data_IF_555812361501
#
_entry.id   IF_555812361501
#
_cell.length_a   1.000
_cell.length_b   1.000
_cell.length_c   1.000
_cell.angle_alpha   90.00
_cell.angle_beta   90.00
_cell.angle_gamma   90.00
#
_symmetry.space_group_name_H-M   'P 1'
#
loop_
_entity.id
_entity.type
_entity.pdbx_description
1 polymer ?
#
# COMPACT_ATOMS: atom_id res chain seq x y z
N UNK A 1 6.05 -38.84 -38.97
CA UNK A 1 7.14 -38.53 -37.98
C UNK A 1 6.15 -37.68 -37.15
N UNK A 2 6.37 -38.03 -35.89
CA UNK A 2 5.64 -37.27 -34.26
C UNK A 2 7.21 -37.42 -34.05
N UNK A 3 7.68 -36.19 -33.60
CA UNK A 3 9.29 -36.01 -32.83
C UNK A 3 8.45 -36.04 -30.97
N UNK A 4 8.69 -37.29 -30.28
CA UNK A 4 8.72 -37.49 -29.16
C UNK A 4 10.03 -36.95 -28.78
N UNK A 5 9.73 -35.43 -27.96
CA UNK A 5 10.49 -34.39 -27.15
C UNK A 5 10.76 -35.68 -25.55
N UNK A 6 11.77 -36.17 -25.61
CA UNK A 6 12.39 -36.62 -24.14
C UNK A 6 12.47 -36.25 -23.35
N UNK A 7 11.23 -35.71 -22.26
CA UNK A 7 11.68 -34.83 -20.91
C UNK A 7 12.70 -35.32 -20.33
N UNK A 8 13.97 -34.72 -19.67
CA UNK A 8 15.47 -34.97 -19.24
C UNK A 8 15.17 -35.89 -18.26
N UNK A 9 16.36 -37.10 -18.19
CA UNK A 9 16.36 -37.57 -17.24
C UNK A 9 17.28 -36.92 -16.10
N UNK A 10 16.35 -36.27 -14.93
CA UNK A 10 16.87 -36.00 -13.56
C UNK A 10 17.03 -36.95 -12.66
N UNK A 11 18.01 -37.88 -12.37
CA UNK A 11 18.16 -39.24 -11.37
C UNK A 11 18.92 -38.66 -10.51
N UNK A 12 17.84 -38.41 -9.01
CA UNK A 12 18.55 -38.06 -7.74
C UNK A 12 18.03 -38.20 -6.56
N UNK A 13 17.52 -39.06 -6.19
CA UNK A 13 16.83 -38.93 -4.84
C UNK A 13 16.12 -39.94 -4.40
N UNK A 14 16.13 -41.01 -3.65
CA UNK A 14 15.25 -41.75 -3.46
C UNK A 14 13.99 -41.67 -2.11
N UNK A 15 14.15 -40.49 -1.63
CA UNK A 15 13.30 -39.61 -1.28
C UNK A 15 13.20 -38.01 -0.84
N UNK A 16 12.62 -37.42 -2.10
CA UNK A 16 12.84 -36.43 -2.67
C UNK A 16 11.41 -35.73 -1.93
N UNK A 17 11.29 -34.36 -2.27
CA UNK A 17 10.59 -33.88 -1.29
C UNK A 17 8.97 -34.32 -1.91
N UNK A 18 8.05 -33.88 -1.05
CA UNK A 18 6.43 -34.12 -1.08
C UNK A 18 6.27 -33.99 -2.63
N UNK A 19 6.67 -32.92 -3.71
CA UNK A 19 6.59 -32.71 -4.73
C UNK A 19 6.88 -33.69 -5.40
N UNK A 20 8.37 -34.33 -5.36
CA UNK A 20 9.11 -35.32 -6.36
C UNK A 20 7.86 -36.58 -6.57
N UNK A 21 7.53 -36.89 -5.35
CA UNK A 21 6.57 -38.05 -5.02
C UNK A 21 5.65 -38.01 -5.61
N UNK A 22 4.83 -37.19 -5.61
CA UNK A 22 3.64 -36.40 -6.61
C UNK A 22 4.03 -36.59 -8.21
N UNK A 23 5.09 -35.66 -8.94
CA UNK A 23 5.42 -36.08 -10.11
C UNK A 23 5.78 -37.42 -10.50
N UNK A 24 6.70 -37.76 -9.91
CA UNK A 24 6.98 -39.31 -9.87
C UNK A 24 5.33 -40.60 -10.01
N UNK A 25 4.67 -40.07 -9.31
CA UNK A 25 2.90 -40.77 -9.32
C UNK A 25 2.08 -40.50 -10.53
N UNK A 26 2.53 -39.11 -11.12
CA UNK A 26 1.85 -38.69 -11.90
C UNK A 26 2.55 -39.48 -13.51
N UNK A 27 3.66 -39.32 -13.73
CA UNK A 27 4.34 -40.22 -14.41
C UNK A 27 3.83 -41.67 -14.84
N UNK A 28 3.79 -42.37 -13.53
CA UNK A 28 3.09 -43.88 -13.51
C UNK A 28 1.90 -43.68 -14.08
N UNK A 29 1.11 -42.88 -13.50
CA UNK A 29 -0.61 -42.67 -14.32
C UNK A 29 -0.58 -42.54 -15.57
N UNK A 30 0.63 -41.49 -16.53
CA UNK A 30 0.84 -41.30 -17.72
C UNK A 30 1.56 -43.00 -18.38
N UNK A 31 2.09 -43.62 -17.94
CA UNK A 31 2.56 -44.33 -18.51
C UNK A 31 1.78 -46.05 -18.82
N UNK A 32 0.77 -45.94 -17.24
CA UNK A 32 -0.57 -47.14 -16.82
C UNK A 32 -1.19 -47.23 -17.68
N UNK A 33 -2.02 -45.81 -17.72
CA UNK A 33 -3.35 -45.55 -18.06
C UNK A 33 -3.38 -44.57 -19.76
N UNK A 34 -4.09 -44.82 -20.22
CA UNK A 34 -4.57 -43.91 -21.18
C UNK A 34 -6.06 -43.55 -21.75
N UNK A 35 -6.85 -42.57 -22.34
CA UNK A 35 -7.83 -42.46 -22.82
C UNK A 35 -8.61 -42.23 -21.33
N UNK A 36 -9.91 -42.33 -21.62
CA UNK A 36 -10.82 -42.36 -20.12
C UNK A 36 -10.42 -43.00 -19.37
N UNK A 37 -9.81 -44.16 -19.08
CA UNK A 37 -9.31 -44.60 -17.68
C UNK A 37 -8.21 -43.08 -17.15
N UNK A 38 -7.21 -42.87 -18.18
CA UNK A 38 -6.35 -41.88 -17.92
C UNK A 38 -7.13 -40.67 -17.26
N UNK A 39 -7.92 -40.06 -17.75
CA UNK A 39 -8.94 -38.96 -17.34
C UNK A 39 -9.45 -39.14 -15.73
N UNK A 40 -9.90 -39.99 -15.69
CA UNK A 40 -10.17 -40.57 -14.03
C UNK A 40 -9.22 -40.75 -13.56
N UNK A 41 -7.85 -41.01 -13.51
CA UNK A 41 -6.69 -40.94 -12.89
C UNK A 41 -6.35 -39.97 -12.28
N UNK A 42 -6.12 -39.11 -13.58
CA UNK A 42 -5.72 -37.49 -13.07
C UNK A 42 -7.04 -37.15 -12.45
N UNK A 43 -7.93 -37.13 -12.78
CA UNK A 43 -9.06 -36.04 -11.32
C UNK A 43 -8.86 -36.84 -9.90
N UNK A 44 -8.27 -38.47 -10.41
CA UNK A 44 -8.00 -38.34 -8.50
C UNK A 44 -6.84 -38.02 -8.38
N UNK A 45 -6.10 -37.74 -8.84
CA UNK A 45 -4.28 -37.14 -8.55
C UNK A 45 -4.46 -36.01 -8.48
N UNK A 46 -5.54 -35.13 -9.04
CA UNK A 46 -5.44 -33.39 -8.52
C UNK A 46 -6.17 -33.81 -7.29
N UNK A 47 -7.26 -34.17 -6.97
CA UNK A 47 -7.55 -34.35 -5.46
C UNK A 47 -5.99 -34.90 -4.19
N UNK A 48 -5.59 -35.69 -4.75
CA UNK A 48 -4.28 -35.95 -3.70
C UNK A 48 -3.52 -35.16 -3.44
N UNK A 49 -3.33 -33.89 -5.17
CA UNK A 49 -2.71 -32.69 -5.27
C UNK A 49 -2.93 -32.05 -4.03
N UNK A 50 -4.46 -31.42 -4.43
CA UNK A 50 -4.99 -30.70 -3.23
C UNK A 50 -4.98 -31.04 -1.33
N UNK A 51 -5.01 -32.54 -1.54
CA UNK A 51 -4.85 -32.99 -0.22
C UNK A 51 -3.79 -32.87 0.48
N UNK A 52 -2.43 -32.60 -0.37
CA UNK A 52 -0.99 -32.77 0.20
C UNK A 52 -0.66 -31.34 0.29
N UNK A 53 -1.31 -30.18 -0.50
CA UNK A 53 -1.22 -28.45 -0.33
C UNK A 53 -1.93 -28.52 1.13
N UNK A 54 -3.48 -29.01 1.27
CA UNK A 54 -3.38 -28.76 2.61
C UNK A 54 -3.10 -29.02 3.28
N UNK A 55 -2.09 -30.27 3.37
CA UNK A 55 -1.22 -30.80 4.63
C UNK A 55 0.03 -30.03 4.58
N UNK A 56 0.27 -28.69 3.93
CA UNK A 56 1.25 -27.60 4.07
C UNK A 56 2.43 -28.37 3.73
N UNK A 57 2.43 -29.96 2.82
CA UNK A 57 3.57 -30.54 2.51
C UNK A 57 4.49 -30.24 0.89
N UNK A 58 3.11 -29.57 0.61
CA UNK A 58 3.63 -28.28 -0.97
C UNK A 58 2.96 -27.49 -0.98
N UNK A 59 3.98 -25.86 -1.63
CA UNK A 59 3.52 -24.71 -1.62
C UNK A 59 2.60 -24.55 -2.88
N UNK A 60 2.20 -23.38 -3.08
CA UNK A 60 1.56 -23.02 -4.29
C UNK A 60 1.88 -22.85 -5.41
N UNK A 61 3.15 -22.40 -5.91
CA UNK A 61 4.26 -22.85 -6.72
C UNK A 61 4.23 -24.13 -7.10
N UNK A 62 4.51 -25.07 -6.09
CA UNK A 62 4.55 -26.12 -6.55
C UNK A 62 3.00 -27.40 -7.14
N UNK A 63 2.11 -26.83 -6.23
CA UNK A 63 0.85 -27.02 -6.50
C UNK A 63 0.56 -26.79 -7.85
N UNK A 64 0.75 -25.46 -8.24
CA UNK A 64 0.45 -25.26 -9.67
C UNK A 64 1.31 -26.07 -10.83
N UNK A 65 2.69 -25.96 -10.64
CA UNK A 65 3.55 -26.54 -11.65
C UNK A 65 2.80 -28.41 -12.13
N UNK A 66 2.48 -28.89 -10.44
CA UNK A 66 1.57 -30.45 -10.47
C UNK A 66 0.73 -30.16 -11.90
N UNK A 67 -0.05 -29.16 -11.55
CA UNK A 67 -1.65 -28.79 -12.01
C UNK A 67 -0.99 -28.55 -13.53
N UNK A 68 -0.34 -27.94 -14.29
CA UNK A 68 0.50 -27.91 -15.49
C UNK A 68 0.85 -29.09 -16.32
N UNK A 69 1.38 -29.89 -15.66
CA UNK A 69 1.82 -31.29 -15.81
C UNK A 69 0.47 -32.56 -16.07
N UNK A 70 -0.22 -32.06 -15.01
CA UNK A 70 -1.53 -33.36 -15.54
C UNK A 70 -2.38 -32.51 -16.35
N UNK A 71 -2.58 -31.02 -16.61
CA UNK A 71 -2.96 -30.43 -17.70
C UNK A 71 -2.69 -30.99 -19.06
N UNK A 72 -1.34 -31.32 -19.29
CA UNK A 72 -0.55 -31.48 -20.44
C UNK A 72 -1.22 -33.00 -20.90
N UNK A 73 -1.34 -34.04 -19.85
CA UNK A 73 -1.14 -35.39 -19.55
C UNK A 73 -2.77 -35.87 -20.02
N UNK A 74 -3.86 -34.64 -19.51
CA UNK A 74 -5.25 -34.92 -19.15
C UNK A 74 -5.56 -35.00 -20.84
N UNK A 75 -6.03 -36.01 -21.26
CA UNK A 75 -6.56 -36.39 -22.88
C UNK A 75 -7.85 -35.68 -23.06
N UNK A 76 -8.58 -35.20 -21.68
CA UNK A 76 -9.55 -34.04 -22.50
C UNK A 76 -9.25 -32.57 -22.30
N UNK A 77 -7.81 -32.41 -21.91
CA UNK A 77 -7.55 -30.97 -22.00
C UNK A 77 -8.28 -30.00 -21.28
N UNK A 78 -8.36 -30.48 -19.63
CA UNK A 78 -9.41 -29.85 -18.52
C UNK A 78 -8.35 -29.40 -17.97
N UNK A 79 -8.37 -27.69 -18.06
CA UNK A 79 -7.69 -26.90 -17.05
C UNK A 79 -8.00 -26.59 -15.20
N UNK A 80 -7.54 -26.49 -14.37
CA UNK A 80 -7.73 -26.27 -13.07
C UNK A 80 -7.45 -24.91 -12.82
N UNK A 81 -7.75 -24.09 -11.93
CA UNK A 81 -7.47 -23.11 -11.05
C UNK A 81 -6.33 -23.09 -10.34
N UNK A 82 -5.37 -21.82 -10.67
CA UNK A 82 -3.93 -21.08 -9.75
C UNK A 82 -4.21 -21.03 -8.30
N UNK A 83 -3.26 -21.21 -7.91
CA UNK A 83 -3.75 -20.69 -6.44
C UNK A 83 -2.31 -19.80 -6.25
N UNK A 84 -1.24 -19.82 -6.57
CA UNK A 84 -0.36 -19.06 -6.96
C UNK A 84 -0.06 -17.57 -7.44
N UNK A 85 -1.56 -17.66 -8.69
CA UNK A 85 -1.54 -16.55 -9.36
C UNK A 85 -2.32 -15.49 -8.62
N UNK A 86 -1.41 -14.55 -8.34
CA UNK A 86 -2.29 -13.42 -7.44
C UNK A 86 -2.84 -12.13 -8.84
N UNK A 87 -2.83 -12.86 -10.10
CA UNK A 87 -3.44 -12.24 -11.18
C UNK A 87 -4.70 -12.65 -10.88
N UNK A 88 -5.76 -12.02 -9.85
CA UNK A 88 -7.13 -11.86 -10.04
C UNK A 88 -7.65 -11.62 -10.95
N UNK A 89 -8.48 -13.08 -11.57
CA UNK A 89 -9.45 -13.02 -13.23
C UNK A 89 -10.30 -11.70 -12.83
N UNK A 90 -10.94 -10.96 -11.90
CA UNK A 90 -11.48 -9.89 -12.06
C UNK A 90 -10.84 -8.65 -11.77
N UNK A 91 -9.66 -8.59 -11.71
CA UNK A 91 -8.84 -7.04 -13.05
C UNK A 91 -8.45 -8.04 -14.15
N UNK A 92 -8.82 -9.07 -14.60
CA UNK A 92 -8.28 -9.12 -15.85
C UNK A 92 -9.16 -9.27 -17.27
N UNK A 93 -10.66 -9.04 -16.31
CA UNK A 93 -11.77 -8.45 -17.40
C UNK A 93 -12.14 -6.45 -17.32
N UNK A 94 -11.91 -6.59 -18.96
CA UNK A 94 -12.06 -5.12 -19.24
C UNK A 94 -12.78 -4.54 -18.30
N UNK A 95 -12.18 -3.36 -17.35
CA UNK A 95 -12.79 -2.79 -16.38
C UNK A 95 -14.30 -2.09 -17.34
N UNK A 96 -15.06 -1.94 -16.60
CA UNK A 96 -16.21 -1.09 -17.27
C UNK A 96 -15.89 0.20 -17.46
N UNK A 97 -16.02 1.04 -18.52
CA UNK A 97 -15.58 2.25 -18.88
C UNK A 97 -16.20 3.06 -17.70
N UNK A 98 -15.64 3.92 -16.57
CA UNK A 98 -16.05 4.61 -15.79
C UNK A 98 -17.74 5.80 -16.36
N UNK A 99 -18.49 5.89 -14.94
CA UNK A 99 -19.70 6.10 -15.98
C UNK A 99 -19.06 7.67 -16.19
N UNK A 100 -19.72 8.51 -17.54
CA UNK A 100 -19.67 9.51 -17.69
C UNK A 100 -19.87 10.71 -16.77
N UNK A 101 -19.01 11.09 -16.13
CA UNK A 101 -19.40 12.64 -14.46
C UNK A 101 -19.98 13.44 -15.83
N UNK A 102 -21.13 13.26 -15.22
CA UNK A 102 -22.53 15.08 -15.19
C UNK A 102 -21.79 15.99 -14.52
N UNK A 103 -20.62 16.70 -14.80
CA UNK A 103 -20.40 17.60 -14.78
C UNK A 103 -21.00 18.66 -14.74
N UNK A 104 -21.81 18.68 -13.59
CA UNK A 104 -23.51 19.87 -13.92
C UNK A 104 -22.95 21.28 -14.30
N UNK A 105 -24.06 22.15 -14.26
CA UNK A 105 -23.77 23.83 -14.31
C UNK A 105 -23.03 24.45 -13.16
N UNK A 106 -22.17 24.89 -13.80
CA UNK A 106 -20.87 25.50 -13.13
C UNK A 106 -22.19 26.52 -11.88
N UNK A 107 -21.47 26.48 -10.65
CA UNK A 107 -22.28 26.67 -9.19
C UNK A 107 -21.31 27.39 -8.91
N UNK A 108 -21.78 29.10 -8.30
CA UNK A 108 -21.18 29.96 -7.84
C UNK A 108 -20.97 29.63 -6.61
N UNK A 109 -19.90 30.25 -5.70
CA UNK A 109 -19.12 30.11 -4.35
C UNK A 109 -20.84 30.59 -3.34
N UNK A 110 -21.80 31.85 -3.99
CA UNK A 110 -22.64 32.20 -2.99
C UNK A 110 -23.88 30.58 -3.07
N UNK A 111 -24.00 30.10 -3.73
CA UNK A 111 -24.60 29.49 -4.33
C UNK A 111 -24.51 27.64 -3.70
N UNK A 112 -23.20 27.32 -3.61
CA UNK A 112 -22.83 26.65 -2.87
C UNK A 112 -22.64 26.52 -1.53
N UNK A 113 -22.45 28.11 -0.82
CA UNK A 113 -22.33 28.59 0.55
C UNK A 113 -23.88 28.71 1.24
N UNK A 114 -24.87 28.92 -0.22
CA UNK A 114 -26.06 28.89 0.72
C UNK A 114 -26.68 27.40 1.65
N UNK A 115 -26.84 27.38 2.37
CA UNK A 115 -27.43 26.07 2.82
C UNK A 115 -28.91 25.77 2.04
N UNK A 116 -28.40 24.66 1.35
CA UNK A 116 -29.83 24.36 0.57
C UNK A 116 -31.27 24.34 0.82
N UNK A 117 -31.98 24.49 0.82
CA UNK A 117 -33.35 24.40 0.98
C UNK A 117 -33.54 23.03 1.21
N UNK A 118 -33.64 22.62 2.44
CA UNK A 118 -34.03 21.17 3.04
C UNK A 118 -33.27 20.03 3.19
N UNK A 119 -31.64 21.05 3.91
CA UNK A 119 -30.62 20.70 4.24
C UNK A 119 -31.17 19.97 5.53
N UNK A 120 -30.78 18.74 6.04
CA UNK A 120 -31.31 18.42 7.31
C UNK A 120 -30.81 19.27 8.63
N UNK A 121 -31.72 20.10 8.89
CA UNK A 121 -32.20 20.46 10.06
C UNK A 121 -32.17 19.57 11.78
N UNK A 122 -32.10 18.16 11.22
CA UNK A 122 -32.23 17.97 12.43
C UNK A 122 -30.91 17.54 13.73
N UNK A 123 -31.91 18.27 14.85
CA UNK A 123 -31.21 17.62 15.85
C UNK A 123 -30.43 16.67 16.20
N UNK A 124 -30.50 15.98 15.41
CA UNK A 124 -29.63 14.29 16.39
C UNK A 124 -28.26 14.62 15.94
N UNK A 125 -27.69 14.47 16.88
CA UNK A 125 -26.34 14.21 16.81
C UNK A 125 -25.46 15.81 17.09
N UNK A 126 -26.30 16.83 16.66
CA UNK A 126 -25.84 18.32 16.92
C UNK A 126 -26.12 18.18 18.79
N UNK A 127 -26.92 17.98 18.98
CA UNK A 127 -26.53 18.48 20.71
C UNK A 127 -25.86 17.69 21.45
N UNK A 128 -25.78 16.21 20.96
CA UNK A 128 -24.81 15.15 21.66
C UNK A 128 -23.54 15.72 21.16
N UNK A 129 -23.25 16.10 20.11
CA UNK A 129 -21.74 16.85 19.84
C UNK A 129 -21.77 18.31 20.77
N UNK A 130 -22.14 18.97 20.46
CA UNK A 130 -22.21 20.49 21.33
C UNK A 130 -21.75 20.13 22.47
N UNK A 131 -22.88 18.89 23.54
CA UNK A 131 -22.67 18.76 24.59
C UNK A 131 -21.45 17.47 25.12
N UNK A 132 -20.91 17.04 24.11
CA UNK A 132 -19.62 16.11 23.82
C UNK A 132 -18.61 17.27 23.93
N UNK A 133 -18.68 18.42 23.37
CA UNK A 133 -17.13 19.10 22.99
C UNK A 133 -17.87 20.12 23.87
N UNK A 134 -18.19 20.82 24.69
CA UNK A 134 -18.19 21.02 25.94
C UNK A 134 -17.93 20.44 27.11
N UNK A 135 -18.40 19.51 27.44
CA UNK A 135 -17.58 18.38 28.33
C UNK A 135 -15.99 17.85 28.09
N UNK A 136 -15.83 17.93 27.27
CA UNK A 136 -14.31 17.48 26.59
C UNK A 136 -13.67 19.21 26.83
N UNK A 137 -14.04 20.14 26.85
CA UNK A 137 -13.23 21.29 27.03
C UNK A 137 -13.28 21.85 28.49
N UNK A 138 -14.39 20.98 28.75
CA UNK A 138 -14.60 21.65 30.54
C UNK A 138 -13.74 20.68 31.17
N UNK A 139 -13.03 18.99 30.69
CA UNK A 139 -11.88 18.77 31.37
C UNK A 139 -10.99 18.95 30.75
N UNK A 140 -10.77 19.47 29.66
CA UNK A 140 -9.48 20.04 29.32
C UNK A 140 -9.04 21.31 30.01
N UNK A 141 -9.76 21.91 30.47
CA UNK A 141 -9.55 23.31 31.19
C UNK A 141 -9.15 23.30 32.49
N UNK A 142 -9.94 21.99 33.43
CA UNK A 142 -9.82 21.40 34.69
C UNK A 142 -8.25 20.65 34.42
N UNK A 143 -7.79 19.70 33.38
CA UNK A 143 -6.75 19.21 33.47
C UNK A 143 -5.62 19.94 33.32
N UNK A 144 -5.46 21.08 32.33
CA UNK A 144 -5.00 22.28 32.55
C UNK A 144 -4.64 22.87 33.76
N UNK A 145 -5.69 23.23 34.44
CA UNK A 145 -5.67 24.37 35.65
C UNK A 145 -4.60 23.32 37.11
N UNK A 146 -5.11 21.28 37.01
CA UNK A 146 -4.41 20.57 37.79
C UNK A 146 -3.27 20.79 37.26
N UNK A 147 -2.58 20.47 35.96
CA UNK A 147 -0.96 20.55 35.85
C UNK A 147 -0.28 21.75 36.31
N UNK A 148 -1.07 22.94 36.08
CA UNK A 148 -0.25 24.54 35.89
C UNK A 148 -0.51 24.15 37.59
N UNK A 149 -0.93 23.66 38.58
CA UNK A 149 -0.94 23.37 40.27
C UNK A 149 -0.18 22.99 40.09
N UNK A 150 -0.06 21.16 39.59
CA UNK A 150 1.14 20.28 39.76
C UNK A 150 2.69 20.80 39.04
N UNK A 151 2.14 21.87 37.83
CA UNK A 151 3.82 22.43 37.78
C UNK A 151 4.19 21.62 36.62
N UNK A 152 3.90 20.94 35.76
CA UNK A 152 3.89 19.80 34.66
C UNK A 152 2.67 20.47 33.52
N UNK A 153 2.86 21.49 33.09
CA UNK A 153 2.31 22.32 32.17
C UNK A 153 2.83 22.34 30.83
N UNK A 154 4.26 21.38 30.39
CA UNK A 154 4.52 22.20 29.63
C UNK A 154 4.68 20.53 28.59
N UNK A 155 4.19 19.74 29.55
CA UNK A 155 3.77 18.27 28.42
C UNK A 155 2.22 18.02 27.92
N UNK A 156 1.48 19.42 28.05
CA UNK A 156 -0.06 19.08 28.21
C UNK A 156 -0.24 19.34 26.62
N UNK A 157 -0.51 18.32 25.86
CA UNK A 157 -0.71 18.26 24.57
C UNK A 157 -2.16 18.32 24.14
N UNK A 158 -3.34 18.94 23.10
CA UNK A 158 -4.18 19.19 22.85
C UNK A 158 -4.51 17.91 21.69
N UNK A 159 -4.92 16.83 22.49
CA UNK A 159 -5.53 15.10 21.67
C UNK A 159 -6.98 15.64 20.44
N UNK A 160 -6.94 15.74 19.85
CA UNK A 160 -8.08 15.73 18.64
C UNK A 160 -9.02 14.37 19.50
N UNK A 161 -10.50 15.31 19.34
CA UNK A 161 -11.45 14.11 19.62
C UNK A 161 -11.81 12.84 18.55
N UNK A 162 -11.17 12.78 18.02
CA UNK A 162 -10.93 11.43 16.86
C UNK A 162 -10.22 10.43 17.23
N UNK A 163 -9.29 10.67 18.61
CA UNK A 163 -8.46 9.40 18.24
C UNK A 163 -7.42 9.23 17.95
N UNK A 164 -7.20 10.52 17.13
CA UNK A 164 -6.26 10.43 15.89
C UNK A 164 -5.14 11.15 16.48
N UNK A 165 -4.22 10.09 16.94
CA UNK A 165 -2.59 10.44 17.62
C UNK A 165 -1.83 11.11 16.41
N UNK A 166 -2.25 12.37 16.06
CA UNK A 166 -0.92 12.55 15.14
C UNK A 166 0.70 12.59 16.08
N UNK A 167 1.41 12.01 16.81
CA UNK A 167 2.53 11.84 17.31
C UNK A 167 3.56 11.70 16.29
N UNK A 168 3.44 10.99 15.39
CA UNK A 168 5.00 10.82 14.47
C UNK A 168 4.39 11.00 13.23
N UNK A 169 3.94 11.54 12.54
CA UNK A 169 3.49 11.60 11.00
C UNK A 169 4.53 12.27 10.32
N UNK A 170 5.23 13.52 10.86
CA UNK A 170 6.74 14.00 10.15
C UNK A 170 7.43 13.35 10.06
N UNK A 171 8.07 12.46 11.27
CA UNK A 171 9.28 11.23 11.38
C UNK A 171 8.66 9.98 10.26
N UNK A 172 7.81 9.28 10.60
CA UNK A 172 7.42 8.58 9.86
C UNK A 172 7.18 8.79 8.00
N UNK A 173 6.90 10.17 7.93
CA UNK A 173 6.62 10.68 6.23
C UNK A 173 8.15 10.84 6.16
N UNK A 174 9.17 11.03 6.87
CA UNK A 174 10.46 11.26 6.51
C UNK A 174 11.56 10.00 6.16
N UNK A 175 10.76 9.03 6.92
CA UNK A 175 11.48 7.42 7.38
C UNK A 175 11.01 6.94 5.78
N UNK A 176 9.46 7.26 5.42
CA UNK A 176 8.86 6.41 4.55
C UNK A 176 9.50 7.05 3.12
N UNK A 177 9.70 8.68 3.19
CA UNK A 177 10.31 9.01 2.00
C UNK A 177 11.90 8.59 1.80
N UNK A 178 12.65 8.39 2.97
CA UNK A 178 14.15 8.04 3.05
C UNK A 178 13.93 5.95 2.43
N UNK A 179 12.90 5.32 2.81
CA UNK A 179 13.03 4.83 2.09
C UNK A 179 12.34 3.98 0.47
N UNK A 180 11.26 5.31 0.20
CA UNK A 180 11.08 5.09 -1.11
C UNK A 180 12.23 5.21 -2.31
N UNK A 181 13.33 6.76 -1.42
CA UNK A 181 14.09 7.02 -2.86
C UNK A 181 15.26 6.17 -2.58
N UNK A 182 15.60 5.39 -1.82
CA UNK A 182 16.57 3.86 -1.50
C UNK A 182 15.98 2.72 -2.39
N UNK A 183 14.89 2.22 -2.60
CA UNK A 183 14.13 1.62 -3.79
C UNK A 183 14.12 2.62 -4.65
N UNK A 184 14.11 3.85 -5.21
CA UNK A 184 14.10 3.82 -6.73
C UNK A 184 15.60 4.57 -7.37
N UNK A 185 16.37 4.22 -6.12
CA UNK A 185 18.01 4.38 -6.63
C UNK A 185 18.35 6.04 -6.75
N UNK A 186 17.14 6.89 -6.12
CA UNK A 186 17.16 8.21 -5.96
C UNK A 186 18.41 8.47 -4.61
N UNK A 187 19.63 9.37 -4.73
CA UNK A 187 19.70 9.96 -3.81
C UNK A 187 18.98 11.37 -3.16
N UNK A 188 18.65 11.41 -1.61
CA UNK A 188 18.03 11.91 -0.89
C UNK A 188 18.74 12.81 -0.38
N UNK A 189 19.04 13.89 -1.61
CA UNK A 189 19.62 15.31 -0.53
C UNK A 189 18.65 15.79 0.33
N UNK A 190 18.88 15.74 1.71
CA UNK A 190 18.22 16.09 2.57
C UNK A 190 17.85 17.86 2.49
N UNK A 191 16.81 17.81 1.18
CA UNK A 191 15.71 19.10 1.84
C UNK A 191 15.65 19.90 3.03
N UNK A 192 16.58 20.55 3.26
CA UNK A 192 16.21 21.62 4.48
C UNK A 192 14.82 21.92 3.85
N UNK A 193 13.86 22.08 3.84
CA UNK A 193 12.79 22.66 3.79
C UNK A 193 12.80 23.63 2.66
N UNK A 194 12.21 23.82 1.77
CA UNK A 194 10.99 25.07 1.08
C UNK A 194 10.95 26.05 2.19
N UNK A 195 12.02 26.72 2.28
CA UNK A 195 11.94 27.72 3.43
C UNK A 195 12.63 28.70 2.35
N UNK A 196 11.76 29.53 1.72
CA UNK A 196 12.06 30.79 0.73
C UNK A 196 12.90 31.80 1.76
N UNK A 197 13.33 31.59 2.79
CA UNK A 197 14.06 32.38 3.37
C UNK A 197 15.51 32.05 3.11
N UNK A 198 15.73 31.19 2.24
CA UNK A 198 17.39 31.08 2.51
C UNK A 198 17.71 30.87 0.37
N UNK A 199 18.09 31.71 -0.17
CA UNK A 199 18.79 31.65 -1.74
C UNK A 199 20.00 32.00 -2.09
N UNK A 200 20.16 31.68 -3.10
CA UNK A 200 21.95 32.11 -3.21
C UNK A 200 21.02 32.68 -5.21
N UNK A 201 22.36 34.08 -5.29
CA UNK A 201 21.31 34.31 -6.76
C UNK A 201 22.80 34.03 -8.02
N UNK A 202 22.33 34.23 -8.85
CA UNK A 202 22.94 34.62 -10.31
C UNK A 202 24.59 34.85 -9.74
N UNK A 203 24.59 36.00 -9.15
CA UNK A 203 26.46 36.80 -8.45
C UNK A 203 26.74 36.14 -7.08
N UNK A 204 26.24 34.85 -6.98
CA UNK A 204 27.22 33.91 -5.91
C UNK A 204 26.53 34.79 -4.39
N UNK A 205 25.37 35.73 -4.35
CA UNK A 205 25.11 36.21 -3.11
C UNK A 205 23.88 35.49 -2.35
N UNK A 206 24.44 34.98 -1.34
CA UNK A 206 23.53 34.15 -0.40
C UNK A 206 22.37 35.49 -0.08
N UNK A 207 21.12 35.03 0.40
CA UNK A 207 20.03 35.96 1.01
C UNK A 207 19.47 35.01 1.81
N UNK A 208 18.97 35.97 2.74
CA UNK A 208 18.59 35.20 4.12
C UNK A 208 17.56 36.26 4.73
N UNK A 209 16.05 35.85 4.89
CA UNK A 209 14.85 36.33 5.75
C UNK A 209 15.11 35.93 6.47
N UNK A 210 14.73 37.23 7.79
CA UNK A 210 14.64 36.74 9.17
C UNK A 210 13.13 36.66 9.45
N UNK A 211 12.84 36.12 10.88
CA UNK A 211 11.79 36.10 11.17
C UNK A 211 10.23 36.82 11.38
N UNK A 212 11.10 38.30 11.01
CA UNK A 212 10.48 39.55 11.10
C UNK A 212 10.32 39.75 9.33
N UNK A 213 10.88 39.03 8.65
CA UNK A 213 10.68 39.12 7.66
C UNK A 213 11.47 40.08 6.57
N UNK A 214 12.33 40.69 7.55
CA UNK A 214 13.44 41.65 6.79
C UNK A 214 14.22 40.85 5.81
N UNK A 215 15.17 41.34 4.69
CA UNK A 215 16.09 40.47 3.85
C UNK A 215 17.37 40.98 4.94
N UNK A 216 18.41 39.72 4.14
CA UNK A 216 19.51 39.96 4.46
C UNK A 216 20.50 39.63 3.47
N UNK A 217 21.57 40.59 3.38
CA UNK A 217 22.41 39.63 1.86
C UNK A 217 23.87 39.49 2.82
N UNK A 218 24.47 38.45 1.90
CA UNK A 218 25.83 38.23 1.88
C UNK A 218 27.07 37.94 0.48
N UNK A 219 27.42 39.12 0.05
CA UNK A 219 28.09 38.61 -1.43
C UNK A 219 29.15 38.07 -0.83
N UNK A 220 29.63 37.12 -2.61
CA UNK A 220 30.73 36.37 -2.65
C UNK A 220 31.50 36.43 -1.85
N UNK A 221 32.74 35.99 -0.70
CA UNK A 221 33.64 36.05 -0.24
C UNK A 221 34.07 37.16 0.78
N UNK A 222 32.46 37.93 1.47
CA UNK A 222 32.53 38.39 2.56
C UNK A 222 32.02 37.30 3.58
N UNK A 223 32.62 38.02 5.08
CA UNK A 223 32.04 37.37 6.24
C UNK A 223 30.69 37.75 7.08
N UNK A 224 30.29 38.61 6.57
CA UNK A 224 29.28 39.35 7.25
C UNK A 224 28.32 39.56 6.51
N UNK A 225 27.15 39.50 7.17
CA UNK A 225 25.61 39.40 6.67
C UNK A 225 25.26 41.02 6.60
N UNK A 226 24.84 41.69 5.99
CA UNK A 226 24.30 43.19 5.43
C UNK A 226 22.88 42.98 5.72
N UNK A 227 22.08 43.81 6.62
CA UNK A 227 20.27 44.06 6.31
C UNK A 227 20.19 44.71 4.81
N UNK A 228 19.44 44.47 4.00
CA UNK A 228 18.69 44.97 2.65
C UNK A 228 17.42 45.68 3.24
N UNK A 229 18.49 47.06 2.67
CA UNK A 229 16.63 48.08 2.86
C UNK A 229 15.99 48.42 1.61
N UNK A 230 15.02 48.17 1.21
CA UNK A 230 14.48 48.35 -0.15
C UNK A 230 14.53 49.84 -0.47
#
# INVERSE_FOLDING_TARGET
MAKRGGFGRFLGGIAGRPYDRLMNRLEKIADEFTGSALAAECDKFVKVVRRTLDEEQIDEEEHDLIMEEVEEIHPEGKSYPRLGDDTEEFYDDDLPDAPELNLGRRVDLDQLMRSRDGAFTGSFGRDEYEEYRQKMAEDFFKESDEAIASGDHEHMESQDPGHRVFHDVEDEARDLKRQIAQEMGVEVEEEGGDDDSYRVDEDGTEWWQDDDGAWWYRPQGEEDWYPYEE
#
